data_IF_919713745342
#
_entry.id   IF_919713745342
#
_cell.length_a   1.000
_cell.length_b   1.000
_cell.length_c   1.000
_cell.angle_alpha   90.00
_cell.angle_beta   90.00
_cell.angle_gamma   90.00
#
_symmetry.space_group_name_H-M   'P 1'
#
loop_
_entity.id
_entity.type
_entity.pdbx_description
1 polymer ?
#
# COMPACT_ATOMS: atom_id res chain seq x y z
N UNK A 1 -30.05 15.07 10.14
CA UNK A 1 -30.64 13.93 9.54
C UNK A 1 -30.21 14.16 7.88
N UNK A 2 -29.75 14.84 7.91
CA UNK A 2 -28.92 14.80 6.18
C UNK A 2 -27.57 13.99 6.59
N UNK A 3 -27.21 14.32 7.62
CA UNK A 3 -25.86 13.48 8.16
C UNK A 3 -25.86 11.65 8.27
N UNK A 4 -27.51 10.94 9.07
CA UNK A 4 -27.57 10.21 8.88
C UNK A 4 -28.11 9.54 7.32
N UNK A 5 -28.41 9.84 6.70
CA UNK A 5 -28.84 9.30 5.71
C UNK A 5 -27.94 9.44 4.84
N UNK A 6 -26.30 10.31 4.74
CA UNK A 6 -25.68 10.62 4.08
C UNK A 6 -24.67 9.18 4.34
N UNK A 7 -24.22 9.17 5.74
CA UNK A 7 -23.71 7.84 6.40
C UNK A 7 -23.99 6.68 6.16
N UNK A 8 -25.41 6.66 5.74
CA UNK A 8 -26.19 4.85 5.70
C UNK A 8 -25.85 4.74 3.80
N UNK A 9 -25.60 5.46 3.09
CA UNK A 9 -25.79 5.69 1.73
C UNK A 9 -24.24 5.16 1.62
N UNK A 10 -23.01 6.10 2.31
CA UNK A 10 -21.78 5.50 2.32
C UNK A 10 -21.26 4.45 3.03
N UNK A 11 -22.18 4.12 4.26
CA UNK A 11 -21.58 2.77 4.27
C UNK A 11 -21.76 1.44 3.90
N UNK A 12 -23.08 1.40 3.13
CA UNK A 12 -23.68 0.79 1.90
C UNK A 12 -22.88 0.88 0.53
N UNK A 13 -22.00 1.85 0.02
CA UNK A 13 -21.37 1.25 -1.07
C UNK A 13 -19.92 1.10 -0.70
N UNK A 14 -19.92 1.25 0.57
CA UNK A 14 -18.84 1.01 1.18
C UNK A 14 -18.23 -0.71 1.46
N UNK A 15 -19.43 -0.85 1.51
CA UNK A 15 -19.48 -2.59 1.55
C UNK A 15 -19.32 -3.59 0.46
N UNK A 16 -20.42 -2.29 -0.54
CA UNK A 16 -20.19 -3.50 -1.98
C UNK A 16 -18.94 -3.50 -2.41
N UNK A 17 -18.06 -2.22 -2.57
CA UNK A 17 -16.96 -2.19 -2.59
C UNK A 17 -15.76 -2.70 -1.99
N UNK A 18 -15.84 -2.68 -0.52
CA UNK A 18 -15.42 -3.80 -0.35
C UNK A 18 -15.13 -5.01 -0.52
N UNK A 19 -16.64 -5.65 -0.64
CA UNK A 19 -16.53 -6.79 -1.33
C UNK A 19 -16.04 -7.12 -2.29
N UNK A 20 -16.42 -5.96 -3.63
CA UNK A 20 -15.51 -6.13 -4.81
C UNK A 20 -14.13 -6.52 -4.74
N UNK A 21 -13.68 -5.61 -3.93
CA UNK A 21 -11.66 -5.27 -3.29
C UNK A 21 -11.48 -6.67 -3.41
N UNK A 22 -12.23 -7.83 -2.31
CA UNK A 22 -11.72 -8.81 -1.36
C UNK A 22 -11.79 -9.56 -2.85
N UNK A 23 -12.89 -9.62 -3.43
CA UNK A 23 -13.20 -10.65 -4.52
C UNK A 23 -12.21 -10.01 -5.31
N UNK A 24 -11.68 -9.50 -5.84
CA UNK A 24 -10.82 -9.22 -6.94
C UNK A 24 -9.11 -9.71 -6.33
N UNK A 25 -8.78 -9.03 -5.12
CA UNK A 25 -7.40 -9.42 -4.36
C UNK A 25 -7.90 -11.22 -4.05
N UNK A 26 -8.62 -11.69 -3.79
CA UNK A 26 -8.94 -13.60 -3.74
C UNK A 26 -8.67 -13.77 -5.28
N UNK A 27 -8.60 -13.79 -5.95
CA UNK A 27 -8.63 -13.83 -7.78
C UNK A 27 -7.39 -13.67 -8.14
N UNK A 28 -6.44 -12.96 -7.51
CA UNK A 28 -5.30 -12.14 -8.16
C UNK A 28 -4.49 -12.98 -7.26
N UNK A 29 -4.11 -12.82 -6.17
CA UNK A 29 -3.76 -14.02 -5.12
C UNK A 29 -3.52 -15.60 -5.60
N UNK A 30 -4.90 -16.04 -5.63
CA UNK A 30 -4.95 -17.21 -6.27
C UNK A 30 -4.27 -17.49 -7.91
N UNK A 31 -4.04 -16.60 -8.69
CA UNK A 31 -3.66 -16.77 -10.06
C UNK A 31 -2.24 -16.88 -9.65
N UNK A 32 -1.57 -16.08 -8.62
CA UNK A 32 -0.07 -16.07 -8.00
C UNK A 32 0.67 -16.99 -7.62
N UNK A 33 -0.58 -17.78 -6.40
CA UNK A 33 0.05 -19.20 -6.04
C UNK A 33 0.03 -20.14 -6.98
N UNK A 34 -1.28 -20.58 -7.88
CA UNK A 34 -1.04 -21.39 -8.61
C UNK A 34 -0.35 -21.61 -9.96
N UNK A 35 0.11 -20.43 -10.41
CA UNK A 35 1.24 -19.91 -11.55
C UNK A 35 2.57 -20.38 -10.97
N UNK A 36 3.80 -20.77 -11.90
CA UNK A 36 4.80 -20.19 -11.77
C UNK A 36 5.60 -18.94 -11.90
N UNK A 37 5.88 -18.81 -10.45
CA UNK A 37 6.47 -17.23 -10.65
C UNK A 37 7.68 -17.25 -11.34
N UNK A 38 7.14 -16.55 -11.90
CA UNK A 38 8.59 -15.81 -13.48
C UNK A 38 9.20 -14.77 -12.30
N UNK A 39 10.63 -14.90 -12.08
CA UNK A 39 11.01 -14.04 -10.88
C UNK A 39 12.18 -12.90 -12.37
N UNK A 40 11.60 -11.96 -12.71
CA UNK A 40 12.18 -10.94 -13.41
C UNK A 40 13.45 -10.61 -13.01
N UNK A 41 14.57 -10.61 -13.35
CA UNK A 41 15.51 -9.98 -13.29
C UNK A 41 15.73 -8.64 -13.12
N UNK A 42 15.77 -8.42 -11.66
CA UNK A 42 15.43 -6.93 -11.45
C UNK A 42 17.50 -6.12 -12.29
N UNK A 43 17.25 -5.62 -13.23
CA UNK A 43 18.12 -4.75 -13.33
C UNK A 43 18.33 -3.58 -11.94
N UNK A 44 19.22 -3.88 -11.58
CA UNK A 44 19.74 -2.95 -10.69
C UNK A 44 20.54 -1.86 -11.40
N UNK A 45 20.15 -1.05 -11.79
CA UNK A 45 20.13 0.03 -12.27
C UNK A 45 19.19 1.64 -11.71
N UNK A 46 20.36 2.49 -11.46
CA UNK A 46 19.82 3.61 -11.33
C UNK A 46 18.54 4.25 -11.63
N UNK A 47 18.43 4.17 -13.12
CA UNK A 47 16.83 4.42 -14.08
C UNK A 47 15.83 3.73 -13.58
N UNK A 48 16.72 2.42 -13.41
CA UNK A 48 15.33 1.11 -13.14
C UNK A 48 14.73 1.67 -11.57
N UNK A 49 16.15 2.19 -10.58
CA UNK A 49 15.33 2.13 -9.41
C UNK A 49 14.72 3.30 -8.86
N UNK A 50 14.83 4.79 -9.81
CA UNK A 50 14.54 5.73 -9.68
C UNK A 50 13.10 5.88 -10.54
N UNK A 51 12.35 5.03 -11.75
CA UNK A 51 11.71 4.72 -11.89
C UNK A 51 10.34 4.33 -11.37
N UNK A 52 11.16 3.17 -10.41
CA UNK A 52 10.13 2.60 -9.72
C UNK A 52 9.77 3.10 -8.37
N UNK A 53 10.78 4.18 -7.96
CA UNK A 53 10.05 5.10 -6.78
C UNK A 53 9.40 5.64 -7.88
N UNK A 54 9.25 6.80 -8.48
CA UNK A 54 8.66 7.57 -9.17
C UNK A 54 7.23 7.25 -9.26
N UNK A 55 7.42 5.57 -9.65
CA UNK A 55 5.88 4.98 -9.74
C UNK A 55 5.29 4.53 -8.38
N UNK A 56 5.95 4.45 -7.68
CA UNK A 56 5.61 4.16 -6.11
C UNK A 56 5.01 5.38 -5.49
N UNK A 57 5.59 6.28 -5.84
CA UNK A 57 5.15 7.78 -5.75
C UNK A 57 3.93 8.16 -6.08
N UNK A 58 3.88 8.16 -7.30
CA UNK A 58 2.66 8.29 -8.12
C UNK A 58 1.45 7.76 -7.86
N UNK A 59 1.72 6.51 -7.04
CA UNK A 59 0.74 5.86 -6.81
C UNK A 59 -0.31 6.10 -5.43
N UNK A 60 0.97 6.44 -4.69
CA UNK A 60 0.78 7.06 -3.49
C UNK A 60 -0.08 8.27 -3.07
N UNK A 61 0.10 9.12 -3.71
CA UNK A 61 -0.51 10.41 -4.56
C UNK A 61 -1.85 10.37 -5.10
N UNK A 62 -2.16 9.50 -5.96
CA UNK A 62 -3.45 9.20 -5.92
C UNK A 62 -4.52 8.21 -4.75
N UNK A 63 -4.09 7.90 -3.83
CA UNK A 63 -4.56 7.13 -2.77
C UNK A 63 -4.71 8.35 -1.32
N UNK A 64 -6.11 8.52 -1.91
CA UNK A 64 -6.64 9.11 -0.53
C UNK A 64 -6.25 8.52 0.55
N UNK A 65 -6.57 7.54 1.00
CA UNK A 65 -6.74 7.11 2.08
C UNK A 65 -5.04 7.16 2.69
N UNK A 66 -4.32 7.14 1.82
CA UNK A 66 -2.20 7.98 2.59
C UNK A 66 -2.64 9.25 2.80
N UNK A 67 -2.93 9.93 2.13
CA UNK A 67 -3.25 11.09 1.95
C UNK A 67 -3.80 11.39 3.19
N UNK A 68 -4.85 10.91 3.88
CA UNK A 68 -5.78 11.35 5.19
C UNK A 68 -4.85 10.40 5.99
N UNK A 69 -3.85 9.52 6.15
CA UNK A 69 -2.87 9.09 7.06
C UNK A 69 -2.10 9.80 7.53
N UNK A 70 -1.15 10.63 6.66
CA UNK A 70 -0.32 11.88 6.85
C UNK A 70 -0.70 12.70 7.16
N UNK A 71 -1.49 13.60 6.67
CA UNK A 71 -2.48 14.55 7.49
C UNK A 71 -2.58 14.28 8.98
N UNK A 72 -3.51 12.74 9.54
CA UNK A 72 -3.77 12.41 10.59
C UNK A 72 -2.44 12.45 11.72
N UNK A 73 -1.37 12.45 10.62
CA UNK A 73 -0.14 12.29 11.59
C UNK A 73 0.73 13.24 11.86
N UNK A 74 0.50 14.01 10.82
CA UNK A 74 0.81 15.76 10.96
C UNK A 74 -0.37 16.44 12.36
N UNK A 75 -1.17 16.40 12.46
CA UNK A 75 -1.71 17.04 13.24
C UNK A 75 -2.07 16.37 14.55
N UNK A 76 -1.34 15.08 14.79
CA UNK A 76 -1.18 14.44 16.01
C UNK A 76 -0.08 14.54 16.19
N UNK A 77 1.27 15.00 15.61
CA UNK A 77 2.70 15.43 15.73
C UNK A 77 2.42 17.35 16.03
N UNK A 78 1.07 17.88 15.96
CA UNK A 78 1.06 18.79 15.92
C UNK A 78 1.94 19.85 15.29
N UNK A 79 2.04 19.65 14.32
CA UNK A 79 3.20 20.05 12.82
C UNK A 79 2.46 21.45 12.52
N UNK A 80 0.93 21.29 12.32
CA UNK A 80 0.21 22.17 11.84
C UNK A 80 -0.23 23.64 12.69
N UNK A 81 0.43 23.60 14.20
CA UNK A 81 0.33 24.21 15.17
C UNK A 81 0.17 25.85 15.00
N UNK A 82 1.50 25.86 14.45
CA UNK A 82 2.04 27.04 14.20
C UNK A 82 2.47 27.54 12.59
N UNK A 83 1.91 27.36 11.67
CA UNK A 83 2.37 27.44 10.65
C UNK A 83 2.24 28.86 9.64
N UNK A 84 3.63 28.79 9.66
CA UNK A 84 4.41 29.66 8.60
C UNK A 84 4.83 29.22 7.52
N UNK A 85 4.51 30.16 6.40
CA UNK A 85 5.03 29.22 4.84
C UNK A 85 6.25 29.12 4.85
N UNK A 86 7.21 29.26 5.94
CA UNK A 86 8.39 28.46 6.19
C UNK A 86 8.28 27.29 6.26
N UNK A 87 7.97 27.03 7.41
CA UNK A 87 7.62 25.97 8.18
C UNK A 87 7.15 24.50 7.71
N UNK A 88 6.00 25.16 6.67
CA UNK A 88 5.55 24.23 5.59
C UNK A 88 6.20 23.65 4.65
N UNK A 89 6.78 24.46 4.14
CA UNK A 89 8.26 24.06 3.20
C UNK A 89 9.42 23.53 3.86
N UNK A 90 9.55 23.50 4.96
CA UNK A 90 10.55 22.55 5.72
C UNK A 90 9.66 21.28 6.09
N UNK A 91 8.64 21.31 6.47
CA UNK A 91 8.01 19.72 6.63
C UNK A 91 7.73 19.19 5.24
N UNK A 92 7.09 19.83 4.53
CA UNK A 92 7.27 19.07 2.67
C UNK A 92 8.42 18.21 2.53
N UNK A 93 9.99 19.15 2.50
CA UNK A 93 10.77 18.90 2.35
C UNK A 93 11.40 17.83 3.23
N UNK A 94 11.40 17.83 4.28
CA UNK A 94 11.67 17.06 5.45
C UNK A 94 11.14 15.57 5.25
N UNK A 95 10.27 15.62 4.62
CA UNK A 95 8.83 14.08 4.75
C UNK A 95 9.49 13.73 3.54
N UNK A 96 9.55 14.25 2.55
CA UNK A 96 9.69 13.71 1.02
C UNK A 96 11.31 13.71 1.32
N UNK A 97 12.05 14.15 1.76
CA UNK A 97 13.52 13.92 1.68
C UNK A 97 13.70 12.61 2.35
N UNK A 98 13.11 12.60 3.78
CA UNK A 98 13.16 11.32 4.64
C UNK A 98 12.52 10.26 4.08
N UNK A 99 11.21 10.29 3.53
CA UNK A 99 10.34 9.39 2.89
C UNK A 99 11.56 8.90 1.30
N UNK A 100 12.50 9.77 0.73
CA UNK A 100 13.14 9.63 -0.40
C UNK A 100 14.03 8.34 0.15
N UNK A 101 14.92 9.10 1.40
CA UNK A 101 15.91 8.52 1.62
C UNK A 101 15.65 6.93 2.18
N UNK A 102 14.79 6.83 3.34
CA UNK A 102 14.16 5.41 3.83
C UNK A 102 14.24 4.32 2.69
N UNK A 103 13.63 4.94 1.14
CA UNK A 103 13.09 3.87 0.30
C UNK A 103 14.70 3.16 -0.61
N UNK A 104 15.20 4.80 -0.80
CA UNK A 104 16.88 3.82 -1.49
C UNK A 104 17.71 3.46 -0.67
N UNK A 105 17.34 3.96 1.23
CA UNK A 105 18.07 3.04 1.77
C UNK A 105 17.96 1.44 2.12
N UNK A 106 16.24 1.14 2.13
CA UNK A 106 15.93 -0.22 2.04
C UNK A 106 16.38 -0.99 0.75
N UNK A 107 16.00 -0.31 -0.36
CA UNK A 107 16.23 -1.07 -1.40
C UNK A 107 17.76 -1.31 -1.89
N UNK A 108 18.58 -0.25 -1.33
CA UNK A 108 20.26 -1.05 -1.23
C UNK A 108 20.42 -1.77 -0.17
N UNK A 109 19.74 -1.91 0.60
CA UNK A 109 20.13 -2.65 2.24
C UNK A 109 19.28 -4.61 1.45
N UNK A 110 18.60 -4.27 0.46
CA UNK A 110 17.75 -5.34 0.19
C UNK A 110 18.12 -6.18 -1.59
N UNK A 111 19.26 -5.09 -2.13
CA UNK A 111 19.73 -5.31 -2.76
C UNK A 111 21.22 -5.79 -2.44
N UNK A 112 21.66 -5.33 -1.52
CA UNK A 112 23.00 -6.12 -0.76
C UNK A 112 23.34 -7.59 -0.42
N UNK A 113 21.89 -7.93 0.43
CA UNK A 113 21.21 -8.93 0.72
C UNK A 113 20.75 -9.83 -0.15
N UNK A 114 20.11 -9.45 -1.81
CA UNK A 114 19.64 -10.27 -2.33
C UNK A 114 20.48 -11.83 -2.77
N UNK A 115 21.52 -11.27 -2.62
CA UNK A 115 22.57 -12.71 -2.74
C UNK A 115 22.74 -13.71 -1.87
N UNK A 116 21.92 -13.45 -0.74
CA UNK A 116 21.53 -14.46 0.43
C UNK A 116 20.40 -15.21 -0.19
N UNK A 117 19.47 -14.47 -0.64
CA UNK A 117 18.04 -15.56 -0.94
C UNK A 117 18.45 -15.79 -2.25
N UNK A 118 18.67 -17.32 -2.45
CA UNK A 118 18.53 -17.87 -3.47
C UNK A 118 16.70 -17.50 -4.49
N UNK A 119 16.50 -17.68 -5.85
CA UNK A 119 15.42 -17.88 -6.29
C UNK A 119 14.04 -18.63 -5.73
N UNK A 120 14.62 -19.90 -5.13
CA UNK A 120 13.82 -21.01 -4.91
C UNK A 120 13.46 -20.31 -3.34
N UNK A 121 14.17 -19.80 -2.68
CA UNK A 121 13.69 -19.33 -1.20
C UNK A 121 12.84 -17.77 -1.67
N UNK A 122 13.04 -17.30 -2.55
CA UNK A 122 11.83 -16.17 -2.30
C UNK A 122 10.75 -16.46 -3.24
N UNK A 123 10.82 -16.91 -4.10
CA UNK A 123 9.43 -18.16 -4.42
C UNK A 123 8.63 -18.54 -3.93
N UNK A 124 9.23 -19.18 -2.24
CA UNK A 124 8.62 -19.61 -0.76
C UNK A 124 8.04 -18.09 -0.71
N UNK A 125 8.67 -17.35 -0.21
CA UNK A 125 8.55 -15.94 0.47
C UNK A 125 7.30 -15.55 -0.54
N UNK A 126 7.06 -15.46 -1.69
CA UNK A 126 6.26 -14.71 -2.61
C UNK A 126 4.95 -15.40 -2.16
N UNK A 127 4.98 -17.03 -2.55
CA UNK A 127 3.79 -17.76 -2.33
C UNK A 127 3.10 -17.54 -1.09
N UNK A 128 4.27 -17.52 0.39
CA UNK A 128 3.60 -16.77 1.56
C UNK A 128 3.05 -15.67 1.82
N UNK A 129 3.42 -14.74 1.43
CA UNK A 129 2.69 -13.52 0.68
C UNK A 129 1.19 -13.61 0.38
N UNK A 130 1.21 -14.43 -0.72
CA UNK A 130 0.01 -14.46 -1.46
C UNK A 130 -0.61 -15.30 -0.62
N UNK A 131 -0.40 -15.99 -0.28
CA UNK A 131 -0.95 -17.15 1.16
C UNK A 131 -1.59 -15.88 2.19
N UNK A 132 -0.83 -15.73 2.82
CA UNK A 132 -1.56 -14.19 3.41
C UNK A 132 -2.64 -13.44 2.82
N UNK A 133 -2.39 -12.64 1.80
CA UNK A 133 -3.10 -12.06 1.33
C UNK A 133 -4.26 -12.18 0.60
N UNK A 134 -4.41 -14.03 0.36
CA UNK A 134 -5.53 -14.72 0.05
C UNK A 134 -6.57 -14.64 1.62
N UNK A 135 -6.05 -15.38 2.79
CA UNK A 135 -6.90 -15.39 4.12
C UNK A 135 -7.50 -13.73 4.50
N UNK A 136 -6.25 -13.04 4.32
CA UNK A 136 -7.50 -11.15 4.33
C UNK A 136 -8.26 -11.24 3.74
N UNK A 137 -7.94 -11.56 1.82
CA UNK A 137 -9.02 -11.43 1.37
C UNK A 137 -10.28 -11.99 1.16
N UNK A 138 -10.20 -13.38 1.80
CA UNK A 138 -11.31 -14.58 2.18
C UNK A 138 -12.18 -13.43 3.18
N UNK A 139 -11.59 -13.42 4.60
CA UNK A 139 -12.08 -12.77 5.53
C UNK A 139 -12.83 -11.63 5.59
N UNK A 140 -12.03 -10.49 4.38
CA UNK A 140 -13.33 -8.94 3.86
C UNK A 140 -14.13 -9.78 3.18
N UNK A 141 -13.92 -10.39 2.21
CA UNK A 141 -15.44 -11.03 1.70
C UNK A 141 -16.48 -11.64 2.30
N UNK A 142 -16.20 -12.51 3.31
CA UNK A 142 -16.82 -13.05 4.17
C UNK A 142 -17.91 -12.08 4.96
N UNK A 143 -16.84 -10.96 5.78
CA UNK A 143 -17.24 -9.96 6.54
C UNK A 143 -18.87 -9.29 5.40
N UNK A 144 -17.70 -8.81 4.85
CA UNK A 144 -18.42 -7.39 3.52
C UNK A 144 -20.00 -8.48 2.94
N UNK A 145 -19.65 -9.49 3.38
CA UNK A 145 -21.25 -10.14 2.63
C UNK A 145 -22.13 -10.28 3.70
N UNK A 146 -21.92 -10.90 5.03
CA UNK A 146 -22.89 -10.72 6.14
C UNK A 146 -23.17 -9.95 6.45
N UNK A 147 -22.68 -8.50 6.10
CA UNK A 147 -22.86 -6.88 6.53
C UNK A 147 -24.17 -6.48 5.04
N UNK A 148 -23.97 -7.04 3.98
CA UNK A 148 -25.11 -6.69 3.04
C UNK A 148 -26.26 -8.09 3.15
N UNK A 149 -25.92 -9.05 3.82
CA UNK A 149 -27.26 -9.47 3.59
C UNK A 149 -27.69 -9.16 5.20
N UNK A 150 -27.18 -8.98 6.41
CA UNK A 150 -27.95 -8.26 7.99
C UNK A 150 -28.06 -6.64 7.64
#
# INVERSE_FOLDING_TARGET
>A
MFLSSVKEYVVKYERYLSLFIGIFLMIVSSKKLLKKIELKELSVDFKSMLQNYLTGVGFAIVNISTILVIATVFAFLRILDDVTTLSSLETIIGVGLGGSGLWFFTTYIISHFRRLFGKEKLIKIIKFANGIIFILALFVVIYSAKQIIN
#
